data_IF_063388436772
#
_entry.id   IF_063388436772
#
_cell.length_a   1.000
_cell.length_b   1.000
_cell.length_c   1.000
_cell.angle_alpha   90.00
_cell.angle_beta   90.00
_cell.angle_gamma   90.00
#
_symmetry.space_group_name_H-M   'P 1'
#
loop_
_entity.id
_entity.type
_entity.pdbx_description
1 polymer ?
#
# COMPACT_ATOMS: atom_id res chain seq x y z
N UNK A 1 -5.05 35.86 5.55
CA UNK A 1 -4.30 34.50 5.69
C UNK A 1 -5.21 33.32 6.08
N UNK A 2 -5.37 32.50 4.88
CA UNK A 2 -6.30 31.14 5.80
C UNK A 2 -5.55 30.45 6.88
N UNK A 3 -6.41 30.04 8.02
CA UNK A 3 -5.94 29.68 9.07
C UNK A 3 -5.30 28.63 8.53
N UNK A 4 -5.20 27.80 9.46
CA UNK A 4 -3.84 26.39 9.62
C UNK A 4 -4.60 25.62 9.62
N UNK A 5 -5.23 24.98 8.94
CA UNK A 5 -5.14 23.21 8.54
C UNK A 5 -6.81 23.08 8.65
N UNK A 6 -7.48 24.59 8.45
CA UNK A 6 -9.17 24.49 8.99
C UNK A 6 -9.97 23.62 7.93
N UNK A 7 -11.40 24.05 8.52
CA UNK A 7 -11.90 22.34 8.02
C UNK A 7 -11.94 22.96 6.33
N UNK A 8 -11.58 24.02 5.59
CA UNK A 8 -11.60 23.91 4.43
C UNK A 8 -9.47 23.76 3.88
N UNK A 9 -9.03 22.78 4.60
CA UNK A 9 -7.78 22.49 4.81
C UNK A 9 -7.50 21.79 2.71
N UNK A 10 -6.93 21.89 2.01
CA UNK A 10 -6.43 21.70 0.79
C UNK A 10 -7.92 22.12 -0.17
N UNK A 11 -8.55 22.38 0.51
CA UNK A 11 -9.83 22.74 -0.68
C UNK A 11 -10.16 24.55 -0.76
N UNK A 12 -9.46 24.81 -1.76
CA UNK A 12 -9.19 26.10 -2.72
C UNK A 12 -10.69 26.85 -2.87
N UNK A 13 -11.96 26.23 -3.49
CA UNK A 13 -12.75 26.62 -4.06
C UNK A 13 -14.54 26.14 -3.67
N UNK A 14 -15.85 26.70 -4.00
CA UNK A 14 -16.64 25.92 -3.37
C UNK A 14 -16.95 24.96 -3.83
N UNK A 15 -16.96 24.81 -5.01
CA UNK A 15 -17.22 23.23 -5.77
C UNK A 15 -16.31 22.47 -5.04
N UNK A 16 -15.28 22.32 -4.47
CA UNK A 16 -14.16 21.43 -4.19
C UNK A 16 -14.46 21.04 -2.76
N UNK A 17 -14.90 22.21 -1.77
CA UNK A 17 -15.34 22.14 -0.47
C UNK A 17 -17.16 21.58 -0.59
N UNK A 18 -17.77 21.69 -1.28
CA UNK A 18 -19.24 21.18 -1.91
C UNK A 18 -18.74 19.32 -2.13
N UNK A 19 -17.66 19.16 -3.23
CA UNK A 19 -17.13 17.78 -3.88
C UNK A 19 -17.03 16.90 -1.88
N UNK A 20 -16.28 17.49 -1.23
CA UNK A 20 -15.63 17.06 -0.16
C UNK A 20 -16.67 16.50 0.89
N UNK A 21 -17.65 17.96 1.25
CA UNK A 21 -18.45 18.09 2.39
C UNK A 21 -19.59 17.17 2.18
N UNK A 22 -20.25 17.11 1.31
CA UNK A 22 -21.44 16.24 0.62
C UNK A 22 -21.24 14.85 0.09
N UNK A 23 -20.30 14.54 -0.20
CA UNK A 23 -19.74 13.55 -1.30
C UNK A 23 -18.61 12.59 -0.47
N UNK A 24 -17.74 13.06 -1.00
CA UNK A 24 -16.21 12.35 0.09
C UNK A 24 -16.43 11.89 1.75
N UNK A 25 -16.53 12.81 2.32
CA UNK A 25 -16.00 12.83 3.38
C UNK A 25 -17.41 12.31 4.42
N UNK A 26 -18.33 11.78 3.99
CA UNK A 26 -19.07 10.54 4.27
C UNK A 26 -19.18 9.04 3.96
N UNK A 27 -18.27 8.71 3.34
CA UNK A 27 -17.74 7.65 2.00
C UNK A 27 -17.26 6.75 3.84
N UNK A 28 -17.79 5.14 3.74
CA UNK A 28 -16.74 4.68 4.49
C UNK A 28 -14.88 4.93 4.18
N UNK A 29 -14.15 4.16 4.99
CA UNK A 29 -12.74 3.94 4.61
C UNK A 29 -12.89 2.15 4.13
N UNK A 30 -12.09 2.20 2.86
CA UNK A 30 -11.62 0.77 2.56
C UNK A 30 -10.38 0.44 2.14
N UNK A 31 -9.56 0.11 2.61
CA UNK A 31 -8.05 -0.03 2.80
C UNK A 31 -7.27 -1.35 2.01
N UNK A 32 -7.22 -1.14 1.16
CA UNK A 32 -6.90 -2.31 0.40
C UNK A 32 -5.91 -3.32 0.03
N UNK A 33 -4.66 -2.46 1.05
CA UNK A 33 -3.12 -2.46 0.73
C UNK A 33 -2.69 -1.89 2.28
N UNK A 34 -2.08 -2.72 2.91
CA UNK A 34 -1.72 -2.19 3.84
C UNK A 34 -0.53 -2.98 4.98
N UNK A 35 0.62 -2.86 5.36
CA UNK A 35 1.25 -3.54 6.15
C UNK A 35 0.80 -3.25 8.66
N UNK A 36 -0.54 -3.40 8.52
CA UNK A 36 -0.94 -3.25 9.60
C UNK A 36 -1.07 -5.23 10.22
N UNK A 37 -0.84 -5.49 11.35
CA UNK A 37 -0.61 -6.39 12.16
C UNK A 37 -1.71 -6.75 12.73
N UNK A 38 -2.13 -8.02 12.02
CA UNK A 38 -3.69 -8.40 12.31
C UNK A 38 -3.92 -9.09 13.98
N UNK A 39 -2.70 -9.55 13.93
CA UNK A 39 -2.72 -10.07 15.80
C UNK A 39 -2.94 -8.65 16.74
N UNK A 40 -2.90 -7.59 16.80
CA UNK A 40 -3.04 -6.73 17.16
C UNK A 40 -4.67 -5.87 16.96
N UNK A 41 -5.20 -6.07 15.96
CA UNK A 41 -6.57 -6.12 16.19
C UNK A 41 -7.18 -7.41 16.66
N UNK A 42 -6.80 -8.55 16.59
CA UNK A 42 -7.50 -9.10 17.57
C UNK A 42 -7.36 -8.88 19.15
N UNK A 43 -6.24 -8.90 19.52
CA UNK A 43 -5.85 -8.56 20.50
C UNK A 43 -6.19 -7.17 21.15
N UNK A 44 -6.68 -6.66 20.14
CA UNK A 44 -7.43 -4.86 20.51
C UNK A 44 -6.59 -4.69 21.49
N UNK A 45 -5.24 -3.93 20.55
CA UNK A 45 -3.78 -3.78 21.50
C UNK A 45 -3.73 -2.25 21.87
N UNK A 46 -3.80 -1.90 23.15
CA UNK A 46 -3.51 -0.84 23.68
C UNK A 46 -2.44 -0.13 23.82
N UNK A 47 -2.35 1.18 23.14
CA UNK A 47 -0.63 1.56 23.16
C UNK A 47 -0.28 2.32 24.22
N UNK A 48 0.91 2.43 24.84
CA UNK A 48 1.23 3.32 26.26
C UNK A 48 1.40 4.73 26.16
N UNK A 49 1.93 4.87 24.38
CA UNK A 49 1.87 6.48 24.64
C UNK A 49 2.38 6.54 22.83
N UNK A 50 2.55 7.40 22.44
CA UNK A 50 2.36 8.24 20.88
C UNK A 50 3.47 7.80 20.20
N UNK A 51 4.73 7.67 20.86
CA UNK A 51 6.14 6.99 20.18
C UNK A 51 5.84 6.00 19.35
N UNK A 52 5.33 4.80 20.08
CA UNK A 52 4.91 3.77 19.76
C UNK A 52 4.13 3.58 18.60
N UNK A 53 3.32 3.78 18.86
CA UNK A 53 2.03 4.35 17.42
C UNK A 53 2.97 5.46 16.25
N UNK A 54 3.40 6.22 16.55
CA UNK A 54 4.06 6.73 15.78
C UNK A 54 5.49 6.64 14.92
N UNK A 55 6.55 6.17 15.96
CA UNK A 55 7.90 6.19 15.48
C UNK A 55 8.49 4.01 15.41
N UNK A 56 7.14 3.68 16.14
CA UNK A 56 7.06 2.08 16.61
C UNK A 56 8.08 1.07 14.91
N UNK A 57 7.52 1.69 14.00
CA UNK A 57 7.56 0.87 12.34
C UNK A 57 7.71 2.00 10.66
N UNK A 58 7.66 3.31 11.14
CA UNK A 58 7.27 4.25 10.17
C UNK A 58 8.82 4.70 9.90
N UNK A 59 9.31 4.05 8.55
CA UNK A 59 10.45 4.60 8.15
C UNK A 59 10.32 5.86 7.23
N UNK A 60 9.25 6.70 7.25
CA UNK A 60 8.98 7.81 6.70
C UNK A 60 9.77 8.83 7.88
N UNK A 61 9.06 8.69 9.65
CA UNK A 61 9.39 9.64 10.08
C UNK A 61 11.14 9.55 10.12
N UNK A 62 11.50 8.06 10.56
CA UNK A 62 13.17 7.98 10.39
C UNK A 62 14.34 8.67 9.24
N UNK A 63 13.57 8.79 8.23
CA UNK A 63 14.57 9.62 6.95
C UNK A 63 14.41 10.61 7.58
N UNK A 64 13.10 11.00 7.89
CA UNK A 64 13.21 12.56 8.21
C UNK A 64 14.07 12.74 9.47
N UNK A 65 14.03 12.19 10.12
CA UNK A 65 14.32 12.59 11.56
C UNK A 65 16.23 12.54 10.97
N UNK A 66 16.72 11.53 10.20
CA UNK A 66 17.90 11.23 9.60
C UNK A 66 18.20 12.25 9.06
N UNK A 67 17.34 13.06 8.54
CA UNK A 67 17.83 14.76 7.48
C UNK A 67 18.04 15.79 8.30
N UNK A 68 17.62 15.76 9.34
CA UNK A 68 17.10 16.76 10.70
C UNK A 68 19.05 16.76 11.42
N UNK A 69 19.55 15.64 11.24
CA UNK A 69 20.82 15.48 12.09
C UNK A 69 20.79 14.95 13.49
N UNK A 70 19.40 14.12 13.58
CA UNK A 70 18.89 13.09 14.89
C UNK A 70 20.23 12.05 15.05
N UNK A 71 20.60 11.58 15.67
CA UNK A 71 20.90 10.50 16.33
C UNK A 71 19.95 9.39 16.10
N UNK A 72 20.87 7.80 15.98
CA UNK A 72 19.96 6.84 15.47
C UNK A 72 19.79 6.26 16.37
N UNK A 73 20.11 6.72 18.18
CA UNK A 73 20.07 6.38 19.48
C UNK A 73 18.86 6.99 19.57
N UNK A 74 18.43 7.85 18.89
CA UNK A 74 16.68 8.04 19.17
C UNK A 74 16.01 8.38 18.00
N UNK A 75 16.03 7.29 17.18
CA UNK A 75 15.42 6.89 15.88
C UNK A 75 14.90 5.23 16.38
N UNK A 76 15.65 4.26 16.03
CA UNK A 76 15.86 2.98 16.12
C UNK A 76 16.62 2.56 17.72
N UNK A 77 17.30 3.44 17.81
CA UNK A 77 18.13 3.30 19.08
C UNK A 77 16.81 2.49 20.70
N UNK A 78 18.00 2.82 21.94
CA UNK A 78 17.44 2.38 23.07
C UNK A 78 16.56 3.49 23.80
N UNK A 79 16.78 5.07 23.10
CA UNK A 79 16.38 6.05 24.38
C UNK A 79 15.07 5.92 24.66
N UNK A 80 14.49 6.12 25.70
CA UNK A 80 13.25 6.64 25.87
C UNK A 80 12.06 7.16 24.75
N UNK A 81 11.09 6.16 25.04
CA UNK A 81 10.31 6.85 23.97
C UNK A 81 9.87 8.57 24.43
N UNK A 82 9.59 9.12 25.10
CA UNK A 82 9.66 10.27 25.18
C UNK A 82 10.85 11.13 24.73
N UNK A 83 11.45 11.16 24.68
CA UNK A 83 12.90 12.06 24.35
C UNK A 83 13.18 11.41 22.88
N UNK A 84 12.48 10.10 22.01
CA UNK A 84 12.26 10.14 20.97
C UNK A 84 11.39 11.12 20.23
N UNK A 85 10.31 11.41 21.13
CA UNK A 85 8.81 11.95 20.86
C UNK A 85 9.25 13.45 20.75
N UNK A 86 10.31 13.70 21.27
CA UNK A 86 10.80 15.08 21.30
C UNK A 86 11.90 15.54 20.19
N UNK A 87 12.62 14.27 20.24
CA UNK A 87 13.53 14.99 18.86
C UNK A 87 12.49 14.72 17.40
N UNK A 88 11.33 13.84 17.78
CA UNK A 88 10.56 13.63 16.31
C UNK A 88 9.75 15.42 16.65
N UNK A 89 9.25 15.74 16.93
CA UNK A 89 8.23 16.97 17.25
C UNK A 89 9.25 18.55 17.03
N UNK A 90 10.43 18.35 17.46
CA UNK A 90 11.76 19.13 17.16
C UNK A 90 12.00 19.29 15.44
N UNK A 91 11.80 17.34 14.56
CA UNK A 91 12.14 17.41 13.07
C UNK A 91 10.39 18.26 12.50
N UNK A 92 9.74 17.84 13.37
CA UNK A 92 7.91 18.45 12.67
C UNK A 92 7.93 19.70 12.42
N UNK A 93 8.72 20.57 13.72
CA UNK A 93 8.64 21.87 13.54
C UNK A 93 9.09 22.37 12.19
N UNK A 94 10.18 21.73 11.77
CA UNK A 94 10.73 22.59 11.10
C UNK A 94 10.87 21.82 9.09
N UNK A 95 9.39 20.72 9.14
CA UNK A 95 9.24 20.15 7.80
C UNK A 95 7.95 20.59 6.95
N UNK A 96 8.48 21.72 6.60
CA UNK A 96 8.22 23.16 5.67
C UNK A 96 7.78 21.56 4.21
N UNK A 97 6.89 21.93 3.62
CA UNK A 97 6.60 21.04 2.59
C UNK A 97 6.46 19.60 2.55
N UNK A 98 6.85 19.24 3.50
CA UNK A 98 6.88 17.57 3.91
C UNK A 98 5.29 17.12 4.07
N UNK A 99 5.20 16.10 3.41
CA UNK A 99 3.76 15.37 3.79
C UNK A 99 3.68 15.30 5.64
N UNK A 100 4.44 14.82 6.00
CA UNK A 100 4.35 14.05 7.52
C UNK A 100 4.33 15.10 7.64
N UNK A 101 4.46 16.64 7.90
CA UNK A 101 3.74 18.12 8.67
C UNK A 101 1.91 17.51 8.55
N UNK A 102 1.33 17.40 7.46
CA UNK A 102 -0.11 17.72 7.48
C UNK A 102 0.23 16.27 7.64
N UNK A 103 0.33 14.86 7.64
CA UNK A 103 -0.51 13.71 7.96
C UNK A 103 -0.41 14.08 9.81
N UNK A 104 0.88 13.77 10.62
CA UNK A 104 0.71 14.06 11.93
C UNK A 104 0.16 15.02 12.39
N UNK A 105 -0.58 16.40 11.89
CA UNK A 105 -1.44 16.89 12.47
C UNK A 105 -2.60 16.84 11.90
N UNK A 106 -3.20 16.18 10.99
CA UNK A 106 -4.21 15.70 10.93
C UNK A 106 -4.98 14.91 11.78
N UNK A 107 -3.77 13.74 12.44
CA UNK A 107 -3.88 12.70 13.23
C UNK A 107 -4.21 13.55 14.72
N UNK A 108 -3.21 14.09 15.00
CA UNK A 108 -3.93 14.77 15.69
C UNK A 108 -4.90 15.79 16.44
N UNK A 109 -5.31 16.15 15.14
CA UNK A 109 -6.62 17.02 14.96
C UNK A 109 -7.64 15.96 14.94
N UNK A 110 -7.71 14.93 14.33
CA UNK A 110 -9.09 13.80 14.42
C UNK A 110 -8.61 12.77 15.51
N UNK A 111 -7.45 11.79 15.91
CA UNK A 111 -7.95 11.28 17.22
C UNK A 111 -7.44 12.15 18.37
N UNK A 112 -6.56 13.00 18.75
CA UNK A 112 -6.70 13.69 19.86
C UNK A 112 -7.57 15.29 20.10
N UNK A 113 -7.57 15.76 18.87
CA UNK A 113 -8.14 16.87 18.94
C UNK A 113 -7.52 18.04 19.57
N UNK A 114 -6.28 17.89 19.26
CA UNK A 114 -5.41 18.83 19.24
C UNK A 114 -5.05 19.65 17.91
N UNK A 115 -5.73 21.20 17.78
CA UNK A 115 -5.92 22.14 16.92
C UNK A 115 -4.43 22.73 16.50
N UNK A 116 -2.99 22.71 17.87
CA UNK A 116 -2.23 23.56 17.28
C UNK A 116 -0.78 23.22 16.58
N UNK A 117 -0.19 23.73 16.56
CA UNK A 117 1.43 23.06 16.13
C UNK A 117 1.83 22.35 16.98
N UNK A 118 2.31 21.29 16.60
CA UNK A 118 3.21 20.33 17.20
C UNK A 118 4.76 20.69 16.67
N UNK A 119 5.67 21.07 17.91
CA UNK A 119 6.69 21.75 17.49
C UNK A 119 7.62 21.35 18.98
N UNK A 120 8.58 21.84 18.99
CA UNK A 120 9.94 21.88 20.29
C UNK A 120 9.25 22.33 21.41
N UNK A 121 8.10 23.48 21.35
CA UNK A 121 7.73 24.42 22.41
C UNK A 121 6.16 23.79 23.24
N UNK A 122 5.71 23.15 22.06
CA UNK A 122 4.77 22.66 22.38
C UNK A 122 4.45 20.54 22.51
N UNK A 123 5.66 20.44 22.36
CA UNK A 123 6.46 19.11 22.63
C UNK A 123 5.61 18.46 24.12
N UNK A 124 5.75 18.73 25.08
CA UNK A 124 5.37 18.59 26.13
C UNK A 124 3.89 18.32 26.50
N UNK A 125 2.99 19.63 26.05
CA UNK A 125 1.98 19.52 25.55
C UNK A 125 1.11 18.48 25.21
N UNK A 126 1.74 17.81 24.00
CA UNK A 126 1.16 17.59 22.94
C UNK A 126 1.30 15.68 23.36
N UNK A 127 2.21 15.61 23.89
CA UNK A 127 3.42 14.36 24.50
C UNK A 127 1.89 13.79 25.62
N UNK A 128 1.27 15.10 27.06
CA UNK A 128 0.62 14.95 28.00
C UNK A 128 -0.92 14.28 27.12
N UNK A 129 -0.69 15.49 26.44
CA UNK A 129 -3.13 15.39 26.14
C UNK A 129 -2.76 13.31 25.15
N UNK A 130 -1.84 13.43 23.92
CA UNK A 130 -2.16 11.88 23.36
C UNK A 130 -2.01 10.95 24.22
N UNK A 131 -0.61 10.95 25.48
CA UNK A 131 -0.45 9.87 26.37
C UNK A 131 -2.01 9.56 27.08
N UNK A 132 -2.59 10.70 27.71
CA UNK A 132 -4.03 10.88 28.81
C UNK A 132 -5.05 10.11 27.76
N UNK A 133 -4.83 10.67 26.22
CA UNK A 133 -6.25 9.77 25.61
C UNK A 133 -5.57 8.41 25.25
N UNK A 134 -4.33 7.96 25.13
CA UNK A 134 -4.28 6.84 24.57
C UNK A 134 -4.49 5.69 25.74
N UNK A 135 -4.68 6.10 26.66
CA UNK A 135 -4.81 5.40 28.58
C UNK A 135 -6.17 5.08 28.53
N UNK A 136 -7.40 5.66 27.60
CA UNK A 136 -8.66 5.58 27.50
C UNK A 136 -9.04 4.50 26.54
N UNK A 137 -10.19 3.69 26.69
CA UNK A 137 -10.37 2.65 26.38
C UNK A 137 -10.71 2.69 24.84
N UNK A 138 -11.47 3.91 24.18
CA UNK A 138 -11.82 4.25 23.04
C UNK A 138 -10.49 5.10 22.36
N UNK A 139 -9.27 4.67 22.61
CA UNK A 139 -8.38 4.89 21.70
C UNK A 139 -7.67 3.12 21.63
N UNK A 140 -8.08 2.12 21.87
CA UNK A 140 -7.88 0.44 21.87
C UNK A 140 -7.78 0.48 20.20
N UNK A 141 -6.82 -0.72 19.16
CA UNK A 141 -6.69 -0.52 18.07
C UNK A 141 -8.10 -0.53 17.32
N UNK A 142 -9.04 -1.23 18.04
CA UNK A 142 -10.53 -1.58 17.46
C UNK A 142 -11.38 -0.66 17.36
N UNK A 143 -11.22 0.30 18.47
CA UNK A 143 -11.53 1.52 18.48
C UNK A 143 -11.40 2.56 17.45
N UNK A 144 -10.06 2.91 17.79
CA UNK A 144 -9.35 3.42 16.35
C UNK A 144 -9.82 3.58 14.96
N UNK A 145 -9.91 1.87 14.60
CA UNK A 145 -10.48 1.66 12.87
C UNK A 145 -11.65 1.99 13.19
N UNK A 146 -12.54 1.78 14.51
CA UNK A 146 -13.79 2.25 14.24
C UNK A 146 -14.75 3.08 14.02
N UNK A 147 -13.82 4.35 14.68
CA UNK A 147 -13.88 5.55 14.70
C UNK A 147 -13.33 6.64 13.21
N UNK A 148 -12.42 5.56 12.64
CA UNK A 148 -12.14 6.25 11.37
C UNK A 148 -12.75 5.33 10.18
N UNK A 149 -13.82 5.35 10.74
CA UNK A 149 -15.00 4.77 9.74
C UNK A 149 -14.45 3.81 8.62
N UNK A 150 -13.81 2.34 8.87
CA UNK A 150 -13.01 1.72 8.08
C UNK A 150 -14.39 0.73 7.79
N UNK A 151 -14.36 -0.01 6.69
CA UNK A 151 -15.32 -1.15 6.92
C UNK A 151 -14.59 -2.73 6.55
N UNK A 152 -13.28 -2.34 5.71
CA UNK A 152 -12.61 -3.34 5.33
C UNK A 152 -11.12 -3.15 5.28
N UNK A 153 -9.84 -4.13 5.73
CA UNK A 153 -8.35 -3.90 5.76
C UNK A 153 -8.18 -5.32 4.89
N UNK A 154 -7.07 -4.94 3.54
CA UNK A 154 -6.07 -6.11 3.32
C UNK A 154 -4.90 -6.16 3.95
N UNK A 155 -4.11 -6.81 4.68
CA UNK A 155 -3.17 -6.46 4.85
C UNK A 155 -2.27 -7.62 4.04
N UNK A 156 -0.63 -7.89 4.22
CA UNK A 156 0.12 -8.36 3.44
C UNK A 156 1.09 -9.57 4.04
N UNK A 157 0.44 -10.83 3.57
CA UNK A 157 0.33 -11.98 3.91
C UNK A 157 1.16 -12.73 2.98
N UNK A 158 2.49 -13.48 3.77
CA UNK A 158 3.37 -14.63 3.03
C UNK A 158 2.35 -15.95 2.53
N UNK A 159 2.66 -16.70 1.51
CA UNK A 159 2.43 -17.70 1.63
C UNK A 159 2.61 -19.05 2.46
N UNK A 160 3.25 -19.04 3.38
CA UNK A 160 3.53 -19.69 4.51
C UNK A 160 2.77 -19.68 5.34
N UNK A 161 2.09 -18.21 5.51
CA UNK A 161 1.03 -17.34 6.65
C UNK A 161 0.04 -18.34 7.48
N UNK A 162 -0.01 -18.83 8.57
CA UNK A 162 -1.02 -19.43 9.09
C UNK A 162 -2.51 -18.84 9.07
N UNK A 163 -2.40 -17.89 8.44
CA UNK A 163 -3.48 -16.65 8.86
C UNK A 163 -4.44 -16.88 10.47
N UNK A 164 -4.32 -17.35 11.60
CA UNK A 164 -4.81 -18.00 12.36
C UNK A 164 -5.65 -16.25 12.89
N UNK A 165 -5.10 -15.40 13.10
CA UNK A 165 -5.22 -13.89 13.15
C UNK A 165 -6.74 -13.56 12.62
N UNK A 166 -6.20 -13.45 11.28
CA UNK A 166 -7.81 -13.46 10.12
C UNK A 166 -8.74 -14.02 10.58
N UNK A 167 -8.70 -15.78 11.37
CA UNK A 167 -9.64 -16.85 11.44
C UNK A 167 -10.58 -16.43 12.23
N UNK A 168 -9.46 -16.07 13.28
CA UNK A 168 -9.88 -15.59 14.73
C UNK A 168 -10.42 -14.21 14.81
N UNK A 169 -10.32 -13.29 14.16
CA UNK A 169 -11.09 -11.92 13.86
C UNK A 169 -12.58 -11.98 13.21
N UNK A 170 -12.77 -12.91 12.11
CA UNK A 170 -13.36 -13.39 11.48
C UNK A 170 -14.59 -14.02 12.24
N UNK A 171 -14.34 -14.72 12.97
CA UNK A 171 -14.98 -15.45 13.99
C UNK A 171 -15.88 -15.12 15.38
N UNK A 172 -15.05 -13.45 15.49
CA UNK A 172 -15.73 -12.72 16.51
C UNK A 172 -16.87 -11.49 15.94
N UNK A 173 -17.69 -11.49 16.28
CA UNK A 173 -18.88 -10.70 16.04
C UNK A 173 -18.99 -9.78 16.59
N UNK A 174 -18.06 -9.44 18.03
CA UNK A 174 -18.14 -7.89 18.33
C UNK A 174 -17.48 -7.04 17.66
N UNK A 175 -16.50 -7.22 16.59
CA UNK A 175 -16.12 -6.20 15.27
C UNK A 175 -16.24 -7.03 14.06
N UNK A 176 -16.80 -5.77 13.46
CA UNK A 176 -17.95 -5.80 12.19
C UNK A 176 -16.96 -4.84 11.26
N UNK A 177 -15.90 -5.13 11.18
CA UNK A 177 -14.63 -4.57 9.82
C UNK A 177 -14.05 -5.76 10.13
N UNK A 178 -14.12 -6.00 8.43
CA UNK A 178 -13.79 -6.93 7.84
C UNK A 178 -11.75 -6.97 7.46
N UNK A 179 -11.56 -7.71 8.16
CA UNK A 179 -9.58 -7.96 7.66
C UNK A 179 -9.60 -9.30 7.11
N UNK A 180 -9.31 -9.30 5.94
CA UNK A 180 -8.50 -9.93 4.81
C UNK A 180 -7.40 -10.24 4.34
N UNK A 181 -7.06 -11.19 3.95
CA UNK A 181 -5.34 -11.49 3.47
C UNK A 181 -5.46 -10.75 2.59
N UNK A 182 -3.84 -10.26 2.10
CA UNK A 182 -3.74 -10.15 0.75
C UNK A 182 -2.44 -11.30 0.07
N UNK A 183 -2.25 -11.61 -0.95
CA UNK A 183 -1.26 -12.17 -0.61
C UNK A 183 0.14 -12.26 -1.45
N UNK A 184 1.20 -12.59 -1.06
CA UNK A 184 2.25 -11.61 -1.47
C UNK A 184 3.47 -13.04 -1.58
N UNK A 185 3.78 -13.22 -2.22
CA UNK A 185 4.82 -14.50 -2.84
C UNK A 185 5.66 -13.71 -3.03
N UNK A 186 6.82 -13.09 -2.68
CA UNK A 186 7.62 -12.14 -3.06
C UNK A 186 9.29 -13.31 -2.64
N UNK A 187 8.87 -14.03 -1.19
CA UNK A 187 9.77 -14.55 -0.34
C UNK A 187 9.77 -16.22 -2.01
N UNK A 188 8.64 -16.73 -2.16
CA UNK A 188 8.98 -17.55 -3.57
C UNK A 188 9.48 -17.59 -4.58
N UNK A 189 9.42 -16.24 -5.43
CA UNK A 189 9.85 -15.62 -6.42
C UNK A 189 11.23 -15.33 -6.37
N UNK A 190 12.44 -14.67 -5.41
CA UNK A 190 13.38 -14.18 -4.99
C UNK A 190 14.10 -15.19 -4.77
N UNK A 191 14.06 -16.38 -6.08
CA UNK A 191 15.11 -17.48 -6.33
C UNK A 191 17.05 -17.01 -5.61
N UNK A 192 17.21 -15.83 -5.99
CA UNK A 192 18.94 -15.25 -5.68
C UNK A 192 18.97 -14.73 -4.42
N UNK A 193 18.15 -14.80 -3.11
CA UNK A 193 18.44 -14.97 -1.90
C UNK A 193 19.02 -16.11 -1.32
N UNK A 194 19.77 -15.71 -0.10
CA UNK A 194 20.26 -16.75 0.67
C UNK A 194 20.02 -17.83 1.13
N UNK A 195 18.57 -17.24 1.79
CA UNK A 195 17.40 -17.95 2.32
C UNK A 195 16.13 -18.36 1.74
N UNK A 196 16.17 -18.72 0.70
CA UNK A 196 15.27 -19.45 -0.67
C UNK A 196 15.15 -20.57 -0.25
N UNK A 197 16.42 -21.50 0.45
CA UNK A 197 15.89 -22.79 0.44
C UNK A 197 15.32 -23.31 1.96
N UNK A 198 15.71 -22.37 2.75
CA UNK A 198 14.83 -22.54 3.80
C UNK A 198 13.51 -22.10 3.48
N UNK A 199 12.97 -21.20 2.64
CA UNK A 199 11.75 -20.56 2.50
C UNK A 199 11.44 -21.80 2.29
N UNK A 200 11.59 -22.43 0.95
CA UNK A 200 10.91 -23.71 0.24
C UNK A 200 10.84 -24.77 0.60
N UNK A 201 11.67 -25.25 2.35
CA UNK A 201 11.07 -26.28 3.26
C UNK A 201 10.01 -25.95 4.40
N UNK A 202 10.05 -24.64 4.52
CA UNK A 202 8.76 -23.80 4.99
C UNK A 202 7.19 -23.50 4.22
N UNK A 203 7.44 -23.62 2.71
CA UNK A 203 6.42 -23.85 2.13
C UNK A 203 6.41 -25.12 1.79
N UNK A 204 7.32 -26.14 1.94
CA UNK A 204 6.85 -27.52 1.79
C UNK A 204 5.93 -28.15 3.07
N UNK A 205 6.02 -27.32 4.53
CA UNK A 205 5.55 -28.03 5.35
C UNK A 205 4.26 -27.06 5.05
N UNK A 206 4.00 -25.94 5.48
CA UNK A 206 2.75 -25.15 4.76
C UNK A 206 1.71 -25.95 4.11
N UNK A 207 2.42 -26.05 2.85
CA UNK A 207 1.63 -26.82 1.51
C UNK A 207 1.38 -28.27 1.69
N UNK A 208 1.89 -28.90 2.88
CA UNK A 208 1.77 -30.32 2.28
C UNK A 208 2.54 -30.86 1.71
N UNK A 209 3.28 -30.14 0.97
CA UNK A 209 3.48 -30.63 -0.90
C UNK A 209 5.35 -30.48 -0.52
N UNK A 210 5.83 -31.37 -1.29
CA UNK A 210 7.34 -31.57 -0.90
C UNK A 210 7.70 -30.86 -2.14
N UNK A 211 8.43 -29.64 -2.07
CA UNK A 211 9.16 -28.76 -3.33
C UNK A 211 10.05 -29.11 -3.78
N UNK A 212 10.79 -30.07 -4.94
CA UNK A 212 11.62 -30.43 -5.29
C UNK A 212 12.31 -30.01 -6.57
N UNK A 213 11.11 -29.28 -7.43
CA UNK A 213 11.07 -29.46 -9.10
C UNK A 213 9.88 -27.41 -9.02
N UNK A 214 10.21 -26.98 -10.25
CA UNK A 214 9.48 -25.93 -10.27
C UNK A 214 8.20 -25.71 -10.36
N UNK A 215 7.70 -27.38 -11.12
CA UNK A 215 6.38 -27.77 -11.29
C UNK A 215 5.92 -27.96 -9.50
N UNK A 216 6.69 -28.81 -8.83
CA UNK A 216 5.87 -28.96 -7.24
C UNK A 216 5.69 -27.22 -6.51
N UNK A 217 6.38 -26.76 -7.00
CA UNK A 217 6.64 -25.32 -6.13
C UNK A 217 5.00 -24.54 -7.06
N UNK A 218 5.01 -24.77 -8.13
CA UNK A 218 3.62 -24.19 -8.50
C UNK A 218 2.22 -25.26 -7.57
N UNK A 219 2.38 -26.41 -7.57
CA UNK A 219 1.86 -27.25 -6.95
C UNK A 219 1.10 -26.55 -5.52
N UNK A 220 2.05 -26.68 -4.83
CA UNK A 220 2.29 -25.72 -3.49
C UNK A 220 1.78 -24.64 -3.37
N UNK A 221 1.89 -23.83 -3.71
CA UNK A 221 1.57 -22.30 -3.96
C UNK A 221 0.09 -22.14 -4.67
N UNK A 222 -0.20 -23.11 -5.33
CA UNK A 222 -1.81 -23.23 -5.83
C UNK A 222 -2.64 -23.76 -4.28
N UNK A 223 -2.08 -24.70 -3.86
CA UNK A 223 -2.63 -25.46 -2.62
C UNK A 223 -2.71 -24.13 -1.78
N UNK A 224 -1.46 -22.73 -1.19
CA UNK A 224 -1.73 -22.44 -0.89
C UNK A 224 -3.07 -20.86 -1.18
N UNK A 225 -2.93 -20.85 -2.43
CA UNK A 225 -3.74 -19.58 -2.97
C UNK A 225 -5.61 -19.86 -2.51
N UNK A 226 -5.50 -21.37 -2.38
CA UNK A 226 -6.76 -21.72 -2.39
C UNK A 226 -7.15 -21.65 -0.79
N UNK A 227 -6.31 -22.13 0.49
CA UNK A 227 -6.19 -21.63 1.01
C UNK A 227 -6.50 -20.02 1.67
N UNK A 228 -6.16 -19.16 1.22
CA UNK A 228 -6.57 -17.90 1.16
C UNK A 228 -7.10 -17.33 0.53
N UNK A 229 -7.49 -18.19 -0.35
CA UNK A 229 -8.88 -17.94 -1.09
C UNK A 229 -10.61 -18.35 -0.09
N UNK A 230 -10.43 -19.60 0.57
CA UNK A 230 -11.05 -19.75 1.68
C UNK A 230 -10.98 -18.64 2.87
N UNK A 231 -10.17 -18.25 3.27
CA UNK A 231 -9.83 -16.88 3.89
C UNK A 231 -10.42 -15.82 3.38
N UNK A 232 -11.41 -15.51 2.10
CA UNK A 232 -11.66 -14.10 1.38
C UNK A 232 -10.73 -13.51 0.72
N UNK A 233 -9.75 -14.19 0.42
CA UNK A 233 -8.44 -13.37 -0.45
C UNK A 233 -8.87 -13.31 -1.58
N UNK A 234 -8.94 -11.78 -2.23
CA UNK A 234 -9.23 -11.90 -3.84
C UNK A 234 -7.96 -10.64 -4.20
N UNK A 235 -6.98 -10.34 -3.51
CA UNK A 235 -6.05 -9.05 -3.79
C UNK A 235 -4.24 -10.10 -3.55
N UNK A 236 -3.69 -9.72 -4.21
CA UNK A 236 -2.29 -10.13 -4.71
C UNK A 236 -1.26 -8.73 -4.44
N UNK A 237 -0.04 -8.80 -3.88
CA UNK A 237 0.86 -7.54 -3.93
C UNK A 237 2.12 -8.59 -4.16
N UNK A 238 2.67 -7.45 -5.02
CA UNK A 238 4.44 -7.82 -5.38
C UNK A 238 5.43 -6.77 -5.32
N UNK A 239 6.30 -7.03 -4.47
CA UNK A 239 7.64 -5.89 -4.34
C UNK A 239 8.11 -6.18 -5.46
N UNK A 240 8.57 -5.55 -6.98
CA UNK A 240 9.15 -5.79 -7.54
C UNK A 240 10.36 -5.27 -7.87
N UNK A 241 11.67 -4.99 -8.24
CA UNK A 241 12.92 -4.01 -8.87
C UNK A 241 12.29 -3.63 -10.31
N UNK A 242 11.71 -4.05 -11.23
CA UNK A 242 10.69 -3.69 -12.56
C UNK A 242 10.02 -4.63 -12.42
N UNK A 243 8.89 -4.47 -13.82
CA UNK A 243 7.94 -5.63 -13.80
C UNK A 243 8.93 -6.25 -15.45
N UNK A 244 9.76 -7.38 -14.56
CA UNK A 244 10.38 -8.03 -15.86
C UNK A 244 9.80 -9.15 -16.97
N UNK A 245 10.97 -9.23 -17.93
CA UNK A 245 10.12 -9.86 -19.09
C UNK A 245 11.18 -10.90 -19.97
N UNK A 246 11.83 -11.97 -19.64
CA UNK A 246 12.61 -12.86 -19.93
C UNK A 246 12.49 -14.17 -19.98
N UNK A 247 11.46 -14.83 -21.64
CA UNK A 247 10.84 -15.66 -21.19
C UNK A 247 12.16 -16.86 -22.34
N UNK A 248 11.52 -18.00 -21.42
CA UNK A 248 12.27 -19.13 -21.85
C UNK A 248 11.69 -20.83 -21.61
N UNK A 249 12.40 -21.83 -21.78
CA UNK A 249 11.27 -23.12 -21.93
C UNK A 249 11.25 -23.67 -20.69
N UNK A 250 10.04 -24.52 -20.55
CA UNK A 250 10.00 -25.15 -19.20
C UNK A 250 11.34 -25.93 -18.63
N UNK A 251 12.06 -26.31 -19.56
CA UNK A 251 13.29 -27.41 -19.35
C UNK A 251 14.29 -26.02 -18.57
N UNK A 252 14.86 -25.00 -19.02
CA UNK A 252 15.70 -23.75 -18.87
C UNK A 252 15.13 -23.12 -16.85
N UNK A 253 13.98 -22.90 -17.22
CA UNK A 253 13.54 -23.07 -16.06
C UNK A 253 13.20 -23.65 -15.06
N UNK A 254 13.32 -25.24 -14.90
CA UNK A 254 13.22 -26.63 -14.02
C UNK A 254 14.98 -26.69 -14.20
N UNK A 255 16.27 -26.52 -14.86
CA UNK A 255 17.39 -26.62 -14.86
C UNK A 255 17.79 -25.87 -13.90
N UNK A 256 17.37 -24.40 -13.98
CA UNK A 256 18.09 -23.02 -13.07
C UNK A 256 17.38 -23.36 -11.33
N UNK A 257 15.94 -24.16 -11.81
CA UNK A 257 15.26 -24.09 -10.11
C UNK A 257 16.46 -25.24 -9.80
N UNK A 258 16.24 -26.82 -10.08
CA UNK A 258 17.32 -27.56 -10.21
C UNK A 258 18.47 -27.08 -9.36
N UNK A 259 19.23 -26.62 -10.36
CA UNK A 259 20.95 -25.49 -10.09
C UNK A 259 21.14 -24.78 -8.58
N UNK A 260 19.83 -23.95 -7.91
CA UNK A 260 19.64 -23.54 -6.54
C UNK A 260 19.27 -24.63 -5.70
N UNK A 261 18.71 -25.36 -6.11
CA UNK A 261 18.05 -26.85 -4.88
C UNK A 261 19.35 -27.32 -4.27
N UNK A 262 20.48 -27.54 -5.70
CA UNK A 262 21.81 -28.05 -5.33
C UNK A 262 22.37 -27.20 -4.66
N UNK A 263 22.54 -26.12 -4.32
CA UNK A 263 22.89 -24.86 -3.44
C UNK A 263 23.87 -23.94 -4.42
N UNK A 264 23.91 -24.42 -5.63
CA UNK A 264 24.58 -23.24 -6.59
C UNK A 264 23.93 -21.70 -6.52
N UNK A 265 24.83 -20.61 -7.06
CA UNK A 265 23.83 -19.34 -6.85
C UNK A 265 23.48 -19.27 -8.46
N UNK A 266 22.20 -18.48 -8.42
CA UNK A 266 22.04 -18.15 -9.93
C UNK A 266 22.75 -17.06 -10.57
N UNK A 267 22.71 -16.54 -11.80
CA UNK A 267 23.02 -15.56 -12.30
C UNK A 267 21.95 -14.44 -12.77
N UNK A 268 21.85 -13.28 -12.76
CA UNK A 268 21.27 -12.06 -12.91
C UNK A 268 20.55 -12.73 -14.02
N UNK A 269 20.87 -13.35 -15.11
CA UNK A 269 19.67 -13.83 -16.57
C UNK A 269 18.81 -14.81 -15.83
N UNK A 270 19.57 -15.77 -15.25
CA UNK A 270 18.95 -17.26 -14.93
C UNK A 270 17.51 -16.37 -13.51
N UNK A 271 18.30 -15.51 -12.67
CA UNK A 271 16.82 -14.84 -11.82
C UNK A 271 15.73 -14.40 -12.90
N UNK A 272 16.42 -13.37 -13.89
CA UNK A 272 14.88 -13.00 -14.55
C UNK A 272 14.27 -14.05 -15.29
N UNK A 273 14.80 -14.87 -15.53
CA UNK A 273 13.83 -16.00 -16.72
C UNK A 273 13.32 -16.73 -15.61
N UNK A 274 13.65 -17.03 -14.23
CA UNK A 274 12.62 -17.76 -13.05
C UNK A 274 11.76 -16.70 -12.42
N UNK A 275 11.93 -15.74 -12.49
CA UNK A 275 11.13 -14.27 -11.96
C UNK A 275 9.74 -14.18 -12.91
N UNK A 276 10.77 -14.16 -14.20
CA UNK A 276 9.31 -14.38 -15.10
C UNK A 276 8.26 -15.56 -15.65
N UNK A 277 9.14 -16.76 -15.51
CA UNK A 277 8.54 -17.96 -15.26
C UNK A 277 7.36 -18.14 -14.06
N UNK A 278 7.98 -17.57 -12.87
CA UNK A 278 7.18 -17.22 -11.78
C UNK A 278 5.86 -16.66 -11.77
N UNK A 279 6.21 -15.11 -12.73
CA UNK A 279 5.15 -13.79 -12.34
C UNK A 279 3.87 -14.42 -13.53
N UNK A 280 4.26 -14.95 -14.32
CA UNK A 280 3.57 -15.48 -15.72
C UNK A 280 2.54 -16.54 -15.13
N UNK A 281 3.18 -17.35 -14.46
CA UNK A 281 2.35 -18.60 -13.30
C UNK A 281 1.03 -17.97 -12.77
N UNK A 282 1.64 -17.07 -11.56
CA UNK A 282 1.24 -16.99 -10.87
C UNK A 282 -0.03 -15.91 -11.10
N UNK A 283 0.41 -14.78 -12.00
CA UNK A 283 -0.73 -14.18 -12.70
C UNK A 283 -1.72 -14.79 -13.42
N UNK A 284 -1.49 -15.80 -14.42
CA UNK A 284 -2.62 -17.07 -14.34
C UNK A 284 -3.56 -17.43 -13.35
N UNK A 285 -3.19 -17.77 -12.53
CA UNK A 285 -3.68 -18.42 -11.19
C UNK A 285 -4.61 -16.76 -10.50
N UNK A 286 -4.19 -15.77 -10.83
CA UNK A 286 -5.26 -14.62 -9.84
C UNK A 286 -6.18 -14.55 -11.39
N UNK A 287 -5.73 -15.08 -12.53
CA UNK A 287 -7.13 -14.34 -13.59
C UNK A 287 -8.11 -15.86 -13.14
N UNK A 288 -7.74 -17.16 -12.81
CA UNK A 288 -8.38 -18.26 -12.60
C UNK A 288 -9.50 -18.02 -11.70
N UNK A 289 -8.53 -17.10 -10.42
CA UNK A 289 -9.43 -16.94 -8.76
C UNK A 289 -9.97 -15.92 -9.10
N UNK A 290 -10.27 -14.63 -10.24
CA UNK A 290 -10.89 -13.54 -10.18
C UNK A 290 -10.06 -13.05 -9.31
N UNK A 291 -8.88 -12.76 -9.00
CA UNK A 291 -7.87 -11.74 -8.06
C UNK A 291 -7.44 -10.54 -8.90
N UNK A 292 -7.55 -9.40 -8.00
CA UNK A 292 -6.41 -8.74 -8.25
C UNK A 292 -5.35 -8.72 -8.28
N UNK A 293 -3.96 -8.44 -9.58
CA UNK A 293 -2.57 -8.09 -9.47
C UNK A 293 -2.29 -6.80 -9.00
N UNK A 294 -1.58 -6.61 -8.26
CA UNK A 294 -0.88 -5.46 -7.77
C UNK A 294 1.00 -5.68 -8.03
N UNK A 295 1.31 -5.10 -8.73
CA UNK A 295 2.81 -4.80 -9.08
C UNK A 295 3.22 -3.06 -8.71
N UNK A 296 3.71 -3.73 -7.21
CA UNK A 296 4.73 -2.18 -6.78
C UNK A 296 6.10 -2.41 -7.19
N UNK A 297 6.67 -1.53 -8.11
CA UNK A 297 7.85 -1.51 -8.63
C UNK A 297 8.68 -0.05 -8.89
N UNK A 298 9.95 -0.07 -8.73
CA UNK A 298 10.74 1.10 -9.08
C UNK A 298 11.62 1.15 -7.78
N UNK A 299 11.82 0.22 -7.00
CA UNK A 299 12.07 0.42 -5.57
C UNK A 299 13.62 0.10 -5.64
N UNK A 300 14.95 0.59 -5.22
CA UNK A 300 16.09 0.34 -5.22
C UNK A 300 16.67 0.21 -3.95
N UNK A 301 16.52 -1.35 -3.24
CA UNK A 301 16.49 -1.64 -1.87
C UNK A 301 17.88 -1.29 -1.09
N UNK A 302 18.13 -1.16 0.21
CA UNK A 302 19.12 -1.53 0.64
C UNK A 302 20.36 -0.52 0.61
N UNK A 303 20.16 0.83 -0.19
CA UNK A 303 21.57 1.49 -0.63
C UNK A 303 22.32 2.00 0.32
N UNK A 304 22.58 1.65 1.66
CA UNK A 304 23.42 2.01 2.24
C UNK A 304 23.64 0.64 3.18
N UNK A 305 24.59 0.05 3.03
CA UNK A 305 25.17 -1.25 2.79
C UNK A 305 25.43 -1.32 4.54
N UNK A 306 26.01 -0.50 4.79
CA UNK A 306 26.31 -0.10 6.58
C UNK A 306 25.61 0.09 7.43
N UNK A 307 24.51 0.59 7.18
CA UNK A 307 23.17 0.79 7.71
C UNK A 307 22.64 -0.32 7.77
N UNK A 308 22.54 -0.89 6.54
CA UNK A 308 21.59 -2.30 6.43
C UNK A 308 22.11 -3.77 7.61
N UNK A 309 23.98 -3.79 7.43
CA UNK A 309 24.68 -4.68 8.14
C UNK A 309 24.32 -4.59 9.82
N UNK A 310 23.75 -3.02 10.36
CA UNK A 310 23.03 -2.73 11.58
C UNK A 310 21.74 -2.80 12.32
N UNK A 311 20.70 -2.65 11.00
CA UNK A 311 19.47 -2.01 10.91
C UNK A 311 18.54 -2.91 10.39
N UNK A 312 19.24 -4.27 9.31
CA UNK A 312 18.37 -5.01 8.73
C UNK A 312 17.68 -4.19 7.28
N UNK A 313 16.66 -4.75 6.99
CA UNK A 313 15.70 -4.02 5.77
C UNK A 313 14.68 -3.29 6.37
N UNK A 314 14.19 -2.13 5.38
CA UNK A 314 12.72 -1.74 5.48
C UNK A 314 13.16 -0.44 6.56
N UNK A 315 14.45 0.23 6.86
CA UNK A 315 14.68 1.35 8.16
C UNK A 315 14.79 2.17 7.33
N UNK A 316 14.77 2.93 5.87
CA UNK A 316 14.53 3.97 5.27
C UNK A 316 15.94 4.17 4.25
N UNK A 317 16.76 3.69 3.95
CA UNK A 317 18.03 3.39 3.33
C UNK A 317 17.62 3.13 1.76
N UNK A 318 16.11 2.70 1.29
CA UNK A 318 15.76 2.81 -0.17
C UNK A 318 15.56 3.74 -0.63
N UNK A 319 15.62 3.66 -2.33
CA UNK A 319 15.50 4.79 -3.23
C UNK A 319 14.64 4.74 -4.49
N UNK A 320 14.25 5.50 -5.08
CA UNK A 320 13.96 5.43 -6.23
C UNK A 320 14.49 5.09 -7.18
N UNK A 321 14.53 3.75 -8.10
CA UNK A 321 15.84 3.19 -9.15
C UNK A 321 14.93 3.79 -10.43
N UNK A 322 15.09 4.09 -11.17
CA UNK A 322 15.01 4.61 -12.87
C UNK A 322 15.12 3.69 -13.95
N UNK A 323 15.66 2.70 -13.44
CA UNK A 323 15.73 1.45 -14.76
C UNK A 323 14.63 1.34 -14.60
N UNK A 324 12.79 1.05 -15.28
CA UNK A 324 11.89 0.39 -15.32
C UNK A 324 11.34 0.45 -17.25
N UNK A 325 12.36 -0.88 -17.85
CA UNK A 325 11.82 -0.81 -19.39
C UNK A 325 10.47 -0.99 -19.46
N UNK A 326 9.80 0.00 -20.25
CA UNK A 326 8.19 -0.20 -20.52
C UNK A 326 8.22 -1.46 -21.43
N UNK A 327 8.86 -1.49 -22.37
CA UNK A 327 8.69 -2.56 -23.49
C UNK A 327 8.39 -4.23 -22.83
N UNK A 328 9.60 -4.43 -21.96
CA UNK A 328 8.87 -5.55 -20.77
C UNK A 328 8.07 -5.80 -20.18
N UNK A 329 7.61 -4.88 -19.28
CA UNK A 329 5.83 -4.68 -19.06
C UNK A 329 4.71 -4.96 -19.49
N UNK A 330 4.84 -4.20 -20.99
CA UNK A 330 3.83 -4.51 -22.30
C UNK A 330 3.99 -6.00 -22.30
N UNK A 331 5.08 -6.76 -22.72
CA UNK A 331 5.50 -8.19 -23.31
C UNK A 331 4.78 -8.76 -21.92
N UNK A 332 5.11 -8.60 -20.52
CA UNK A 332 4.56 -9.65 -19.69
C UNK A 332 3.43 -9.65 -19.79
N UNK A 333 2.68 -8.12 -19.31
CA UNK A 333 1.20 -8.34 -19.93
C UNK A 333 0.69 -9.09 -20.94
N UNK A 334 1.48 -8.99 -22.22
CA UNK A 334 0.72 -9.03 -23.02
C UNK A 334 1.01 -11.33 -22.91
N UNK A 335 2.04 -11.39 -22.51
CA UNK A 335 2.23 -12.91 -22.17
C UNK A 335 0.98 -13.47 -21.37
N UNK A 336 -0.03 -13.02 -20.98
CA UNK A 336 -0.83 -13.20 -20.05
C UNK A 336 -2.04 -12.72 -20.50
N UNK A 337 -2.05 -11.77 -21.38
CA UNK A 337 -3.58 -11.09 -22.16
C UNK A 337 -3.84 -12.22 -23.85
N UNK A 338 -2.49 -12.72 -24.26
CA UNK A 338 -2.82 -13.33 -25.45
C UNK A 338 -3.07 -14.83 -25.15
N UNK A 339 -3.47 -15.35 -24.05
CA UNK A 339 -4.11 -16.69 -23.52
C UNK A 339 -5.60 -16.17 -22.42
N UNK A 340 -5.25 -15.33 -22.60
CA UNK A 340 -7.02 -14.41 -22.10
C UNK A 340 -6.62 -14.96 -20.30
N UNK A 341 -5.74 -14.47 -20.16
CA UNK A 341 -5.42 -14.74 -18.69
C UNK A 341 -4.94 -13.52 -18.19
N UNK A 342 -5.06 -12.44 -18.84
CA UNK A 342 -4.65 -11.63 -17.80
C UNK A 342 -5.61 -10.89 -16.64
N UNK A 343 -5.25 -11.23 -15.63
CA UNK A 343 -5.94 -10.37 -14.20
C UNK A 343 -6.40 -9.15 -14.56
N UNK A 344 -7.34 -8.41 -13.54
CA UNK A 344 -7.39 -6.90 -13.24
C UNK A 344 -6.21 -6.62 -12.74
N UNK A 345 -5.73 -5.88 -13.12
CA UNK A 345 -3.89 -5.06 -12.55
C UNK A 345 -4.02 -3.83 -12.11
N UNK A 346 -3.56 -3.29 -11.28
CA UNK A 346 -2.65 -1.98 -10.57
C UNK A 346 -1.09 -2.09 -11.08
N UNK A 347 -0.77 -1.42 -11.94
CA UNK A 347 0.75 -0.89 -11.28
C UNK A 347 0.94 0.01 -10.43
N UNK A 348 1.95 0.53 -10.04
CA UNK A 348 2.46 1.01 -8.94
C UNK A 348 4.16 1.94 -8.91
N UNK A 349 4.16 2.54 -9.41
CA UNK A 349 5.59 3.16 -10.15
C UNK A 349 5.96 4.02 -8.74
N UNK A 350 7.34 3.67 -7.91
CA UNK A 350 8.24 4.92 -7.52
C UNK A 350 8.56 5.83 -8.27
N UNK A 351 8.61 5.52 -9.59
CA UNK A 351 9.08 6.94 -9.99
C UNK A 351 8.14 7.33 -10.66
N UNK A 352 8.03 8.95 -10.49
CA UNK A 352 6.76 9.63 -10.84
C UNK A 352 7.24 10.21 -12.50
N UNK A 353 8.85 9.62 -13.20
CA UNK A 353 8.62 10.15 -14.25
C UNK A 353 7.65 8.75 -15.18
N UNK A 354 7.58 7.31 -14.63
CA UNK A 354 6.76 6.54 -14.90
C UNK A 354 5.46 6.42 -15.89
N UNK A 355 4.60 7.46 -14.70
CA UNK A 355 3.46 7.98 -15.02
C UNK A 355 2.74 7.68 -16.53
N UNK A 356 3.56 8.46 -17.20
CA UNK A 356 3.16 8.49 -18.75
C UNK A 356 3.05 7.10 -19.41
N UNK A 357 4.35 6.39 -18.85
CA UNK A 357 4.62 5.33 -19.63
C UNK A 357 3.35 4.06 -19.46
N UNK A 358 3.03 4.02 -18.36
CA UNK A 358 2.49 3.33 -17.36
C UNK A 358 0.80 3.57 -18.24
N UNK A 359 0.39 5.20 -18.08
CA UNK A 359 -1.20 5.58 -18.62
C UNK A 359 -0.55 4.90 -19.84
N UNK A 360 -0.38 5.22 -21.08
CA UNK A 360 0.00 4.82 -22.63
C UNK A 360 -0.37 3.26 -22.33
N UNK A 361 0.51 2.20 -21.57
CA UNK A 361 0.07 0.91 -21.18
C UNK A 361 -0.83 0.21 -20.82
N UNK A 362 -1.49 0.75 -20.21
CA UNK A 362 -2.74 0.69 -19.70
C UNK A 362 -3.90 0.48 -21.00
N UNK A 363 -3.85 1.72 -21.99
CA UNK A 363 -5.05 1.70 -23.01
C UNK A 363 -4.31 0.10 -23.81
N UNK A 364 -3.36 -0.20 -23.89
CA UNK A 364 -3.34 -1.46 -24.38
C UNK A 364 -3.94 -3.29 -24.27
N UNK A 365 -3.70 -2.71 -22.78
CA UNK A 365 -4.75 -4.16 -22.18
C UNK A 365 -6.37 -4.09 -21.76
N UNK A 366 -7.27 -2.81 -22.23
CA UNK A 366 -8.37 -2.83 -21.70
C UNK A 366 -9.74 -3.67 -22.16
N UNK A 367 -10.40 -4.15 -21.83
CA UNK A 367 -11.63 -4.96 -22.30
C UNK A 367 -12.90 -4.43 -22.02
N UNK A 368 -13.78 -5.56 -21.65
CA UNK A 368 -14.75 -5.45 -21.30
C UNK A 368 -15.48 -6.26 -20.20
N UNK A 369 -14.32 -6.66 -19.69
CA UNK A 369 -14.74 -7.98 -18.49
C UNK A 369 -14.58 -6.44 -17.24
N UNK A 370 -14.30 -5.70 -17.20
CA UNK A 370 -13.73 -4.79 -15.81
C UNK A 370 -14.16 -2.97 -16.31
N UNK A 371 -14.24 -2.41 -15.82
CA UNK A 371 -14.08 -1.29 -16.04
C UNK A 371 -12.77 -0.53 -15.18
N UNK A 372 -11.91 -0.23 -16.08
CA UNK A 372 -10.32 0.22 -16.11
C UNK A 372 -9.39 -0.38 -15.28
N UNK A 373 -9.98 -1.72 -15.98
CA UNK A 373 -9.10 -3.29 -15.73
C UNK A 373 -7.98 -3.58 -15.39
N UNK A 374 -7.19 -2.78 -16.32
CA UNK A 374 -5.80 -2.16 -15.86
C UNK A 374 -5.94 -0.66 -15.42
N UNK A 375 -5.03 -0.46 -14.86
CA UNK A 375 -5.17 1.14 -13.87
C UNK A 375 -3.97 1.07 -13.39
N UNK A 376 -3.17 2.52 -13.63
CA UNK A 376 -2.34 3.45 -12.78
C UNK A 376 -2.89 3.26 -10.87
N UNK A 377 -2.22 2.88 -10.03
CA UNK A 377 -2.29 2.92 -8.72
C UNK A 377 -2.58 3.95 -8.07
N UNK A 378 -2.61 4.22 -7.50
CA UNK A 378 -2.25 5.16 -6.26
C UNK A 378 -1.04 5.77 -6.01
N UNK A 379 -0.70 7.06 -5.68
CA UNK A 379 1.09 7.86 -5.59
C UNK A 379 1.55 7.08 -4.67
N UNK A 380 2.25 6.50 -4.72
CA UNK A 380 2.76 5.09 -3.96
C UNK A 380 3.87 5.34 -3.14
N UNK A 381 4.57 5.35 -2.05
CA UNK A 381 5.23 5.69 -1.16
C UNK A 381 6.46 7.16 -1.57
N UNK A 382 7.61 7.06 -1.53
CA UNK A 382 8.03 8.93 -1.93
C UNK A 382 7.00 9.88 -2.73
N UNK A 383 6.39 9.39 -3.36
CA UNK A 383 4.83 10.16 -3.70
C UNK A 383 3.74 10.29 -3.54
N UNK A 384 3.37 9.77 -2.39
CA UNK A 384 2.04 10.02 -1.54
C UNK A 384 1.75 10.82 -0.91
N UNK A 385 2.31 12.52 -1.36
CA UNK A 385 2.15 13.46 -1.13
C UNK A 385 1.23 14.61 -2.00
N UNK A 386 1.30 15.37 -1.41
CA UNK A 386 0.04 15.87 -2.40
C UNK A 386 0.31 16.41 -3.95
N UNK A 387 2.14 16.64 -4.37
CA UNK A 387 2.03 16.82 -5.87
C UNK A 387 2.06 15.63 -6.02
N UNK A 388 2.53 14.33 -5.75
CA UNK A 388 2.52 12.94 -6.37
C UNK A 388 0.87 13.05 -6.37
N UNK A 389 0.37 12.35 -5.68
CA UNK A 389 -1.03 12.58 -5.93
C UNK A 389 -1.79 13.01 -6.88
N UNK A 390 -1.47 14.71 -7.09
CA UNK A 390 -1.98 15.30 -8.44
C UNK A 390 -1.35 15.31 -9.45
N UNK A 391 -0.61 14.85 -10.02
CA UNK A 391 0.20 14.51 -10.40
C UNK A 391 0.15 12.86 -11.20
N UNK A 392 -0.16 11.45 -10.33
CA UNK A 392 -0.47 11.13 -10.91
C UNK A 392 -2.06 10.51 -11.09
N UNK A 393 -2.80 11.39 -10.29
CA UNK A 393 -4.34 11.72 -11.14
C UNK A 393 -4.52 12.45 -12.14
N UNK A 394 -3.92 13.46 -12.67
CA UNK A 394 -3.69 14.18 -13.63
C UNK A 394 -3.32 13.06 -14.96
N UNK A 395 -2.04 12.50 -15.10
CA UNK A 395 -2.05 11.31 -16.14
C UNK A 395 -3.03 10.77 -15.88
N UNK A 396 -3.69 9.35 -15.11
CA UNK A 396 -4.68 8.73 -15.20
C UNK A 396 -5.70 9.66 -16.02
N UNK A 397 -6.17 10.78 -15.16
CA UNK A 397 -7.29 11.22 -16.43
C UNK A 397 -6.70 11.47 -17.65
N UNK A 398 -5.46 11.59 -18.34
CA UNK A 398 -5.16 12.18 -19.61
C UNK A 398 -5.03 11.15 -20.41
N UNK A 399 -5.17 9.87 -20.14
CA UNK A 399 -4.37 8.81 -21.01
C UNK A 399 -5.04 7.39 -20.28
N UNK A 400 -6.13 7.21 -19.55
CA UNK A 400 -6.61 6.23 -18.98
C UNK A 400 -8.21 7.13 -18.31
N UNK A 401 -8.53 6.13 -17.48
CA UNK A 401 -10.11 6.53 -16.45
C UNK A 401 -9.96 6.97 -15.60
N UNK A 402 -9.76 8.22 -15.03
CA UNK A 402 -9.87 8.63 -13.93
C UNK A 402 -11.16 8.06 -13.09
N UNK A 403 -12.56 8.34 -13.49
CA UNK A 403 -13.62 8.18 -13.41
C UNK A 403 -14.23 6.43 -12.34
N UNK A 404 -13.24 5.41 -12.78
CA UNK A 404 -12.64 4.30 -12.19
C UNK A 404 -11.73 3.59 -11.38
N UNK A 405 -10.86 4.95 -11.37
CA UNK A 405 -9.58 4.56 -10.28
C UNK A 405 -10.19 4.02 -8.74
N UNK A 406 -9.72 3.05 -8.17
CA UNK A 406 -9.86 2.43 -6.86
C UNK A 406 -9.34 3.39 -5.86
N UNK A 407 -8.74 4.53 -5.89
CA UNK A 407 -8.23 5.65 -5.29
C UNK A 407 -7.30 5.08 -4.12
N UNK A 408 -6.93 5.77 -2.90
CA UNK A 408 -6.62 5.89 -1.83
C UNK A 408 -5.83 4.39 -1.25
N UNK A 409 -5.19 3.82 -0.88
CA UNK A 409 -4.81 2.68 0.14
C UNK A 409 -3.57 3.45 1.03
N UNK A 410 -3.72 3.05 1.75
CA UNK A 410 -2.66 3.96 3.40
C UNK A 410 -1.27 3.21 3.13
N UNK A 411 -0.59 1.88 2.40
CA UNK A 411 0.59 1.71 2.47
C UNK A 411 1.48 1.65 3.90
N UNK A 412 0.54 1.60 5.20
CA UNK A 412 1.13 1.85 6.37
C UNK A 412 0.90 0.82 7.33
N UNK A 413 1.90 0.70 8.19
CA UNK A 413 2.04 0.14 9.70
C UNK A 413 1.11 0.68 10.97
N UNK A 414 0.61 2.03 10.94
CA UNK A 414 0.37 2.86 11.80
C UNK A 414 -1.29 2.79 11.56
N UNK A 415 -1.66 2.73 13.24
CA UNK A 415 -3.49 2.59 13.06
C UNK A 415 -3.63 4.42 13.01
N UNK A 416 -3.30 4.80 13.32
CA UNK A 416 -3.69 6.50 12.90
C UNK A 416 -3.67 7.06 11.39
N UNK A 417 -3.08 6.68 10.61
CA UNK A 417 -3.04 6.61 9.04
C UNK A 417 -3.73 6.40 8.48
N UNK A 418 -5.51 6.06 9.01
CA UNK A 418 -6.16 6.22 7.50
C UNK A 418 -6.93 8.40 7.58
N UNK A 419 -5.95 8.89 8.27
CA UNK A 419 -6.28 10.12 7.72
C UNK A 419 -5.80 10.71 6.51
N UNK A 420 -5.17 9.62 5.88
CA UNK A 420 -4.45 10.02 4.78
C UNK A 420 -5.17 9.37 3.57
N UNK A 421 -6.66 8.62 4.02
CA UNK A 421 -7.82 8.83 3.35
C UNK A 421 -8.73 10.13 3.02
N UNK A 422 -8.29 10.83 4.27
CA UNK A 422 -8.92 12.34 4.30
C UNK A 422 -7.97 13.02 3.37
N UNK A 423 -6.68 12.75 3.75
CA UNK A 423 -5.56 14.12 2.69
C UNK A 423 -6.07 13.49 1.34
N UNK A 424 -6.15 12.62 1.17
CA UNK A 424 -6.30 12.05 -0.61
C UNK A 424 -7.54 12.72 -1.04
N UNK A 425 -9.02 12.54 -0.06
CA UNK A 425 -10.12 12.99 -0.60
C UNK A 425 -10.09 14.05 -0.64
N UNK A 426 -9.71 15.49 0.44
CA UNK A 426 -9.76 16.69 0.03
C UNK A 426 -8.64 16.83 -1.32
N UNK A 427 -7.55 16.19 -1.54
CA UNK A 427 -7.18 16.76 -2.84
C UNK A 427 -7.64 15.97 -3.95
N UNK A 428 -8.00 15.23 -4.38
CA UNK A 428 -8.90 14.49 -5.22
C UNK A 428 -10.39 15.54 -5.37
N UNK A 429 -11.09 15.94 -4.56
CA UNK A 429 -12.24 16.79 -4.65
C UNK A 429 -11.64 18.50 -5.15
N UNK A 430 -10.44 19.13 -4.47
CA UNK A 430 -9.74 20.25 -5.00
C UNK A 430 -9.09 20.31 -6.14
N UNK A 431 -9.35 19.28 -6.87
CA UNK A 431 -8.15 18.89 -8.32
C UNK A 431 -9.62 19.25 -8.93
N UNK A 432 -11.09 17.85 -9.10
CA UNK A 432 -12.01 17.56 -9.77
C UNK A 432 -12.92 19.60 -9.93
N UNK A 433 -13.19 20.16 -8.57
CA UNK A 433 -13.49 21.26 -8.02
C UNK A 433 -12.77 22.36 -8.45
N UNK A 434 -11.66 22.44 -9.05
CA UNK A 434 -10.44 23.25 -9.74
C UNK A 434 -10.83 23.08 -11.65
N UNK A 435 -11.49 21.71 -11.95
CA UNK A 435 -11.63 21.70 -13.17
C UNK A 435 -13.00 22.58 -13.62
N UNK A 436 -13.75 22.42 -12.64
CA UNK A 436 -15.22 22.88 -12.55
C UNK A 436 -15.57 24.40 -12.93
N UNK A 437 -14.51 24.48 -11.73
CA UNK A 437 -14.28 26.38 -11.45
C UNK A 437 -13.92 26.81 -12.72
N UNK A 438 -13.22 26.27 -13.49
CA UNK A 438 -11.89 26.71 -14.88
C UNK A 438 -12.75 26.57 -16.07
N UNK A 439 -13.98 26.06 -15.58
CA UNK A 439 -15.23 25.74 -16.92
C UNK A 439 -14.31 24.21 -17.95
N UNK A 440 -13.59 23.64 -17.31
CA UNK A 440 -12.71 22.18 -17.90
C UNK A 440 -13.56 21.28 -18.07
N UNK A 441 -14.44 21.09 -17.24
CA UNK A 441 -15.79 20.21 -17.05
C UNK A 441 -16.90 20.86 -16.45
N UNK A 442 -18.14 20.06 -16.77
CA UNK A 442 -19.47 20.83 -16.25
C UNK A 442 -19.93 20.46 -14.61
N UNK A 443 -20.49 21.52 -14.13
CA UNK A 443 -20.70 21.53 -12.76
C UNK A 443 -21.70 20.48 -12.63
N UNK A 444 -21.97 19.39 -13.12
CA UNK A 444 -23.34 18.74 -13.21
C UNK A 444 -22.80 17.48 -12.31
N UNK A 445 -23.85 17.91 -10.78
CA UNK A 445 -23.43 17.38 -9.49
C UNK A 445 -23.53 16.12 -9.59
N UNK A 446 -24.49 15.22 -10.04
CA UNK A 446 -25.12 13.73 -10.03
C UNK A 446 -24.10 12.91 -10.49
N UNK A 447 -23.19 13.31 -12.20
CA UNK A 447 -22.14 12.83 -11.95
C UNK A 447 -20.89 13.00 -11.60
N UNK A 448 -20.71 14.11 -10.75
CA UNK A 448 -19.44 14.39 -9.81
C UNK A 448 -19.40 13.87 -8.57
N UNK A 449 -21.00 13.74 -7.76
CA UNK A 449 -21.25 12.94 -6.91
C UNK A 449 -20.41 11.40 -7.54
N UNK A 450 -21.17 10.57 -8.25
CA UNK A 450 -20.94 9.28 -8.69
C UNK A 450 -19.32 9.04 -8.64
N UNK A 451 -18.66 10.03 -9.53
CA UNK A 451 -17.36 10.09 -9.64
C UNK A 451 -15.87 10.27 -8.43
N UNK A 452 -16.61 10.99 -7.65
CA UNK A 452 -15.94 11.48 -6.21
C UNK A 452 -16.46 10.05 -5.24
N UNK A 453 -17.85 9.40 -4.93
CA UNK A 453 -18.09 8.07 -4.40
C UNK A 453 -17.40 7.05 -4.96
N UNK A 454 -17.49 7.00 -6.21
CA UNK A 454 -16.74 6.01 -7.07
C UNK A 454 -15.05 6.10 -6.49
N UNK A 455 -14.23 6.93 -6.26
CA UNK A 455 -12.82 7.07 -6.73
C UNK A 455 -12.79 7.08 -5.45
N UNK A 456 -13.58 7.34 -4.41
CA UNK A 456 -13.41 7.61 -2.51
C UNK A 456 -13.63 5.70 -2.09
N UNK A 457 -14.44 5.06 -2.80
CA UNK A 457 -15.26 4.37 -2.16
C UNK A 457 -15.13 2.81 -3.25
N UNK A 458 -16.37 3.23 -3.67
CA UNK A 458 -17.55 2.24 -4.82
C UNK A 458 -16.35 1.63 -5.65
N UNK A 459 -15.64 2.15 -6.27
CA UNK A 459 -14.91 1.91 -7.18
C UNK A 459 -14.04 0.42 -6.70
N UNK A 460 -13.36 0.76 -5.64
CA UNK A 460 -12.58 -0.15 -4.53
C UNK A 460 -13.42 -1.20 -4.56
N UNK A 461 -14.36 -1.00 -3.82
CA UNK A 461 -15.60 -2.03 -3.91
C UNK A 461 -16.39 -3.64 -4.60
N UNK A 462 -16.41 -2.63 -6.03
CA UNK A 462 -16.70 -3.30 -7.03
C UNK A 462 -15.33 -4.02 -8.18
N UNK A 463 -14.39 -3.40 -8.03
CA UNK A 463 -13.15 -3.76 -8.52
C UNK A 463 -12.47 -4.96 -7.89
N UNK A 464 -12.21 -5.09 -6.41
CA UNK A 464 -11.97 -5.96 -5.91
C UNK A 464 -12.69 -7.32 -5.72
N UNK A 465 -14.19 -7.19 -6.30
CA UNK A 465 -15.28 -8.12 -5.59
C UNK A 465 -15.58 -8.04 -3.98
N UNK A 466 -15.20 -7.03 -3.64
CA UNK A 466 -15.45 -7.08 -1.57
C UNK A 466 -17.29 -7.11 -1.51
N UNK A 467 -17.77 -8.25 -0.51
CA UNK A 467 -18.52 -7.82 -0.43
C UNK A 467 -19.15 -7.12 0.56
N UNK A 468 -19.29 -5.88 0.21
CA UNK A 468 -19.52 -4.27 1.41
C UNK A 468 -20.90 -3.49 0.29
N UNK A 469 -21.63 -2.94 1.40
CA UNK A 469 -22.75 -1.85 0.34
C UNK A 469 -21.83 -0.82 -0.21
N UNK A 470 -22.46 -0.31 -1.49
CA UNK A 470 -21.58 0.98 -1.91
C UNK A 470 -22.38 2.43 -1.15
N UNK A 471 -21.18 3.35 -0.85
CA UNK A 471 -21.64 4.34 -0.14
C UNK A 471 -22.88 4.56 -1.74
N UNK A 472 -24.07 5.71 -0.46
CA UNK A 472 -25.55 6.41 -1.57
C UNK A 472 -24.80 7.92 -1.18
#
# INVERSE_FOLDING_TARGET
>A
MKPFMDRNFLLSNETAQKLYFDYAATTPVLDYHCHINPQEIYEDRQFENITQVWLGGDHYKWRFMRSCGVDEYYITGEAPDKEKFFKWAECLGKAIGNPLFHWSHLELQKYFGYHGVLNKKTAEEVWNLCNEKLADPSMSVRSIIKQSNVTLICTTDDPVDSLEWHKKIAEDNSFDVQVLPAWRPDKAMNIEKPAYPDYLAALSEASGIKVDSFASLCEALKNRMDFFASMGCSVSDHGLEYVMYAPASAETVESIFAKRLGGASVTREEELIFKTAFMVFVGKEYARRNWVMQLHYGCKRDNNSAMFGKLGPDTGFDCINNYAPSSEMADFLNALNSTDELPKTILYSLNPNDNQSIGTILGCFQDSTAVAKIQQGSAWWFNDHKTGMIDQMISLANLGNLSGFVGMLTDSRSFLSYTRHDYFRRILCNLIGTWVENGEYPADYETLEEIVRGISYNNAVNYFNFNLELAK
#
